data_IF_129539030688
#
_entry.id   IF_129539030688
#
_cell.length_a   1.000
_cell.length_b   1.000
_cell.length_c   1.000
_cell.angle_alpha   90.00
_cell.angle_beta   90.00
_cell.angle_gamma   90.00
#
_symmetry.space_group_name_H-M   'P 1'
#
loop_
_entity.id
_entity.type
_entity.pdbx_description
1 polymer ?
#
# COMPACT_ATOMS: atom_id res chain seq x y z
N UNK A 1 12.96 -0.17 -3.95
CA UNK A 1 11.31 0.13 -4.61
C UNK A 1 11.24 -0.77 -4.83
N UNK A 2 9.57 -1.33 -4.21
CA UNK A 2 8.91 -2.53 -5.01
C UNK A 2 7.48 -2.04 -5.87
N UNK A 3 7.00 -2.94 -6.81
CA UNK A 3 5.90 -2.95 -7.59
C UNK A 3 4.95 -3.20 -6.78
N UNK A 4 4.09 -2.32 -6.04
CA UNK A 4 2.54 -2.17 -5.56
C UNK A 4 1.39 -1.95 -5.74
N UNK A 5 0.29 -3.16 -6.09
CA UNK A 5 -1.05 -2.41 -6.42
C UNK A 5 -1.62 -2.74 -4.96
N UNK A 6 -3.25 -2.71 -5.27
CA UNK A 6 -4.54 -2.57 -4.34
C UNK A 6 -5.87 -2.69 -4.97
N UNK A 7 -6.46 -3.45 -4.27
CA UNK A 7 -7.84 -3.71 -4.23
C UNK A 7 -8.44 -3.15 -4.72
N UNK A 8 -8.38 -1.51 -3.58
CA UNK A 8 -9.16 -0.76 -3.61
C UNK A 8 -8.67 -0.03 -5.27
N UNK A 9 -7.82 -0.33 -6.00
CA UNK A 9 -7.54 0.94 -7.02
C UNK A 9 -7.47 -0.51 -7.89
N UNK A 10 -8.21 -1.48 -8.51
CA UNK A 10 -8.08 -2.42 -9.60
C UNK A 10 -7.23 -2.41 -10.61
N UNK A 11 -5.84 -3.17 -11.23
CA UNK A 11 -5.51 -3.00 -12.27
C UNK A 11 -4.36 -1.39 -12.40
N UNK A 12 -4.32 -0.82 -11.31
CA UNK A 12 -2.80 0.01 -11.31
C UNK A 12 -2.32 -0.59 -10.32
N UNK A 13 -0.97 -0.74 -10.41
CA UNK A 13 0.39 -0.72 -10.22
C UNK A 13 1.22 -0.21 -10.46
N UNK A 14 2.31 0.39 -9.22
CA UNK A 14 3.23 1.39 -10.07
C UNK A 14 4.23 1.34 -8.60
N UNK A 15 5.64 1.53 -9.10
CA UNK A 15 6.78 1.75 -7.98
C UNK A 15 6.69 2.12 -6.74
N UNK A 16 6.89 1.76 -5.73
CA UNK A 16 6.54 2.81 -4.31
C UNK A 16 7.42 2.44 -3.59
N UNK A 17 8.08 3.87 -2.84
CA UNK A 17 9.32 3.55 -1.88
C UNK A 17 8.58 3.28 -0.39
N UNK A 18 9.13 2.26 -0.06
CA UNK A 18 9.18 1.65 1.44
C UNK A 18 10.14 1.93 2.20
N UNK A 19 9.92 1.54 3.73
CA UNK A 19 11.10 1.20 4.51
C UNK A 19 11.08 -0.34 4.08
N UNK A 20 12.47 -0.36 3.73
CA UNK A 20 12.71 -2.36 3.66
C UNK A 20 13.02 -2.75 5.02
N UNK A 21 12.88 -2.20 5.83
CA UNK A 21 12.52 -3.22 7.25
C UNK A 21 11.80 -2.31 8.38
N UNK A 22 10.71 -2.98 9.32
CA UNK A 22 9.78 -2.64 9.90
C UNK A 22 10.14 -3.34 11.21
N UNK A 23 9.72 -2.78 12.16
CA UNK A 23 9.49 -3.30 13.81
C UNK A 23 7.98 -2.85 14.21
N UNK A 24 6.76 -3.98 14.24
CA UNK A 24 5.28 -3.40 14.26
C UNK A 24 5.10 -4.42 15.75
N UNK A 25 4.00 -3.18 16.24
CA UNK A 25 3.40 -3.80 17.19
C UNK A 25 1.92 -3.93 16.90
N UNK A 26 1.15 -5.52 17.69
CA UNK A 26 -0.17 -5.60 17.02
C UNK A 26 -0.71 -6.35 18.48
N UNK A 27 -2.59 -6.18 17.85
CA UNK A 27 -2.67 -7.66 18.95
C UNK A 27 -2.74 -8.73 17.92
N UNK A 28 -2.78 -9.74 18.66
CA UNK A 28 -3.38 -11.28 17.78
C UNK A 28 -4.71 -11.39 18.24
N UNK A 29 -5.72 -11.87 17.36
CA UNK A 29 -6.99 -12.48 17.09
C UNK A 29 -7.25 -12.78 18.85
N UNK A 30 -7.01 -13.29 19.78
CA UNK A 30 -7.07 -13.34 21.58
C UNK A 30 -7.06 -11.90 21.70
N UNK A 31 -6.58 -10.96 21.65
CA UNK A 31 -6.15 -9.38 21.96
C UNK A 31 -4.35 -9.65 22.79
N UNK A 32 -3.85 -10.64 22.86
CA UNK A 32 -2.58 -10.38 23.58
C UNK A 32 -1.76 -9.43 22.10
N UNK A 33 -0.94 -8.80 23.56
CA UNK A 33 0.40 -7.87 22.50
C UNK A 33 1.25 -8.72 22.10
N UNK A 34 1.74 -8.36 20.85
CA UNK A 34 2.29 -8.62 19.80
C UNK A 34 3.49 -8.19 19.25
N UNK A 35 4.84 -8.71 18.77
CA UNK A 35 6.16 -7.47 18.17
C UNK A 35 6.22 -8.04 17.06
N UNK A 36 6.51 -7.61 15.66
CA UNK A 36 6.99 -8.96 14.94
C UNK A 36 8.07 -7.78 13.87
N UNK A 37 9.55 -8.20 14.01
CA UNK A 37 10.54 -7.28 12.75
C UNK A 37 10.12 -7.67 11.88
N UNK A 38 10.56 -7.52 10.46
CA UNK A 38 10.16 -8.19 9.08
C UNK A 38 10.73 -7.35 8.31
N UNK A 39 11.43 -7.72 6.73
CA UNK A 39 11.70 -7.23 6.01
C UNK A 39 11.21 -7.79 4.47
N UNK A 40 11.76 -7.15 3.42
CA UNK A 40 11.11 -7.44 2.29
C UNK A 40 9.37 -7.44 1.70
N UNK A 41 8.78 -8.17 1.34
CA UNK A 41 7.71 -8.35 1.19
C UNK A 41 6.44 -7.80 2.00
N UNK A 42 6.92 -8.68 3.05
CA UNK A 42 5.76 -8.51 4.45
C UNK A 42 6.31 -7.29 5.17
N UNK A 43 6.99 -6.99 4.89
CA UNK A 43 7.91 -4.96 5.00
C UNK A 43 6.82 -4.21 4.44
N UNK A 44 6.54 -4.61 3.25
CA UNK A 44 6.11 -3.69 2.24
C UNK A 44 4.51 -3.94 2.17
N UNK A 45 4.00 -5.21 2.74
CA UNK A 45 2.51 -5.73 2.75
C UNK A 45 2.13 -4.94 3.99
N UNK A 46 2.63 -5.19 5.13
CA UNK A 46 2.25 -4.15 6.55
C UNK A 46 2.46 -2.41 6.79
N UNK A 47 3.57 -2.17 5.63
CA UNK A 47 3.37 -0.71 5.56
C UNK A 47 1.95 -0.23 4.63
N UNK A 48 1.78 -0.57 3.16
CA UNK A 48 0.52 -0.59 2.64
C UNK A 48 -1.45 -0.25 3.47
N UNK A 49 -1.15 -2.03 4.44
CA UNK A 49 -2.44 -1.62 5.00
C UNK A 49 -2.39 -0.81 5.97
N UNK A 50 -1.22 -0.38 6.49
CA UNK A 50 -0.82 0.58 7.65
C UNK A 50 -1.46 1.66 7.30
N UNK A 51 -1.03 1.92 6.11
CA UNK A 51 -1.44 3.48 5.12
C UNK A 51 -3.36 3.27 5.11
N UNK A 52 -3.82 2.63 4.94
CA UNK A 52 -5.07 2.41 4.45
C UNK A 52 -5.97 2.54 6.05
N UNK A 53 -5.31 2.03 7.02
CA UNK A 53 -5.68 2.70 8.49
C UNK A 53 -6.14 4.24 8.74
N UNK A 54 -4.99 4.24 8.28
CA UNK A 54 -4.42 5.93 7.86
C UNK A 54 -5.33 6.57 6.90
N UNK A 55 -6.34 5.80 6.29
CA UNK A 55 -7.25 6.69 4.81
C UNK A 55 -5.55 7.09 3.84
N UNK A 56 -4.45 6.42 4.10
CA UNK A 56 -3.94 6.88 2.84
C UNK A 56 -3.72 5.53 1.54
N UNK A 57 -3.46 5.73 0.46
CA UNK A 57 -3.38 4.93 -0.79
C UNK A 57 -2.02 4.87 -1.05
N UNK A 58 -1.34 3.75 -1.62
CA UNK A 58 -0.24 3.87 -2.34
C UNK A 58 0.24 4.93 -3.47
N UNK A 59 -0.93 5.17 -4.13
CA UNK A 59 -0.58 6.12 -4.77
C UNK A 59 -0.30 7.44 -4.31
N UNK A 60 -0.39 7.51 -2.85
CA UNK A 60 -0.14 8.99 -1.99
C UNK A 60 1.53 9.04 -1.80
N UNK A 61 2.27 7.81 -1.89
CA UNK A 61 3.74 8.13 -1.86
C UNK A 61 4.39 8.19 -2.87
N UNK A 62 3.78 8.30 -4.33
CA UNK A 62 4.61 8.11 -5.98
C UNK A 62 3.97 9.88 -6.35
N UNK A 63 5.07 10.44 -7.03
CA UNK A 63 5.19 11.51 -7.69
C UNK A 63 3.86 12.22 -7.85
N UNK A 64 3.29 13.45 -7.92
CA UNK A 64 2.36 13.99 -8.61
C UNK A 64 1.73 13.59 -9.78
N UNK A 65 2.85 13.79 -10.82
CA UNK A 65 2.74 13.46 -12.59
C UNK A 65 2.16 11.83 -12.12
N UNK A 66 3.02 10.54 -11.93
CA UNK A 66 2.42 9.19 -11.79
C UNK A 66 0.76 9.26 -11.02
N UNK A 67 0.58 9.92 -10.50
CA UNK A 67 -0.37 9.41 -9.38
C UNK A 67 -1.70 10.52 -9.97
N UNK A 68 -1.74 11.42 -10.95
CA UNK A 68 -2.41 11.55 -12.30
C UNK A 68 -2.84 10.67 -13.26
N UNK A 69 -1.54 10.09 -13.50
CA UNK A 69 -1.96 9.37 -14.32
C UNK A 69 -2.09 7.96 -14.07
N UNK A 70 -2.14 7.58 -13.26
CA UNK A 70 -2.87 6.26 -12.30
C UNK A 70 -4.08 6.24 -12.11
N UNK A 71 -4.79 7.40 -11.58
CA UNK A 71 -6.23 7.57 -11.63
C UNK A 71 -7.17 8.32 -12.70
N UNK A 72 -6.03 9.21 -13.44
CA UNK A 72 -6.97 8.98 -15.15
C UNK A 72 -6.87 7.16 -15.52
N UNK A 73 -6.11 6.62 -15.86
CA UNK A 73 -5.90 5.18 -15.84
C UNK A 73 -7.61 4.62 -15.56
N UNK A 74 -7.41 4.60 -14.04
CA UNK A 74 -8.38 4.32 -13.02
C UNK A 74 -9.58 4.56 -13.74
N UNK A 75 -9.82 6.00 -14.00
CA UNK A 75 -11.03 6.44 -14.11
C UNK A 75 -11.66 5.97 -15.64
N UNK A 76 -10.72 5.81 -16.44
CA UNK A 76 -11.17 5.24 -18.06
C UNK A 76 -11.54 3.75 -17.72
N UNK A 77 -10.82 3.00 -16.95
CA UNK A 77 -11.32 1.66 -16.54
C UNK A 77 -12.70 1.71 -16.32
N UNK A 78 -13.05 2.34 -14.97
CA UNK A 78 -14.55 2.30 -14.37
C UNK A 78 -15.38 2.58 -15.11
N UNK A 79 -15.11 3.72 -16.26
CA UNK A 79 -16.16 4.49 -17.26
C UNK A 79 -16.18 3.15 -18.50
N UNK A 80 -16.01 1.38 -18.59
CA UNK A 80 -15.87 0.63 -19.71
C UNK A 80 -15.97 -0.21 -18.90
N UNK A 81 -17.04 -0.48 -17.08
CA UNK A 81 -17.73 -1.82 -16.81
C UNK A 81 -18.82 -1.01 -16.67
#
# INVERSE_FOLDING_TARGET
EMEEGCLSIPQINEKVTRKEWVRVRYQDMDGKECELETDGLLAVCIQHELDHLNGRLFIDHISPLKRERALKKYDKLQKRG
#
